data_IF_264141529884
#
_entry.id   IF_264141529884
#
_cell.length_a   1.000
_cell.length_b   1.000
_cell.length_c   1.000
_cell.angle_alpha   90.00
_cell.angle_beta   90.00
_cell.angle_gamma   90.00
#
_symmetry.space_group_name_H-M   'P 1'
#
loop_
_entity.id
_entity.type
_entity.pdbx_description
1 polymer ?
#
# COMPACT_ATOMS: atom_id res chain seq x y z
N UNK A 1 17.92 7.85 -2.79
CA UNK A 1 19.40 8.26 -3.42
C UNK A 1 20.07 6.61 -3.29
N UNK A 2 21.18 6.83 -3.49
CA UNK A 2 21.81 5.16 -3.86
C UNK A 2 22.81 5.73 -2.56
N UNK A 3 23.72 4.41 -1.97
CA UNK A 3 24.49 4.74 -1.23
C UNK A 3 26.29 4.81 -1.69
N UNK A 4 26.31 5.03 -2.99
CA UNK A 4 27.60 5.44 -3.34
C UNK A 4 27.72 6.68 -3.89
N UNK A 5 26.36 7.57 -4.20
CA UNK A 5 26.08 8.71 -3.76
C UNK A 5 26.09 9.90 -3.11
N UNK A 6 25.61 9.26 -2.02
CA UNK A 6 25.14 10.36 -1.18
C UNK A 6 26.21 11.62 -0.74
N UNK A 7 25.85 12.64 -0.58
CA UNK A 7 27.11 13.73 -0.50
C UNK A 7 26.85 14.18 1.19
N UNK A 8 27.61 14.45 1.60
CA UNK A 8 27.73 15.03 3.39
C UNK A 8 26.68 16.16 3.25
N UNK A 9 26.15 17.17 1.91
CA UNK A 9 25.31 18.05 2.36
C UNK A 9 23.69 17.02 2.64
N UNK A 10 23.74 16.23 1.48
CA UNK A 10 22.39 15.12 1.57
C UNK A 10 22.42 14.44 2.96
N UNK A 11 23.47 14.13 3.52
CA UNK A 11 23.63 13.17 4.90
C UNK A 11 23.36 14.34 6.31
N UNK A 12 23.80 15.71 5.84
CA UNK A 12 23.58 16.61 6.91
C UNK A 12 21.66 17.29 6.76
N UNK A 13 21.17 17.00 5.77
CA UNK A 13 19.47 17.72 5.35
C UNK A 13 19.11 16.25 5.83
N UNK A 14 19.26 15.17 5.58
CA UNK A 14 18.67 13.69 6.10
C UNK A 14 18.73 13.75 7.34
N UNK A 15 19.71 14.13 8.48
CA UNK A 15 19.56 14.38 9.66
C UNK A 15 19.20 15.30 10.64
N UNK A 16 18.61 16.16 9.38
CA UNK A 16 17.64 17.18 9.96
C UNK A 16 15.98 16.32 10.30
N UNK A 17 15.87 15.64 9.45
CA UNK A 17 14.58 14.63 10.20
C UNK A 17 14.21 14.05 11.20
N UNK A 18 13.10 14.21 11.84
CA UNK A 18 11.82 14.57 11.63
C UNK A 18 11.91 16.44 11.58
N UNK A 19 11.68 16.86 10.07
CA UNK A 19 11.17 18.45 10.40
C UNK A 19 10.13 19.17 10.33
N UNK A 20 10.02 19.85 11.81
CA UNK A 20 8.83 20.31 12.09
C UNK A 20 8.09 20.87 10.74
N UNK A 21 6.93 20.84 10.11
CA UNK A 21 6.46 21.97 9.50
C UNK A 21 5.76 22.78 9.80
N UNK A 22 4.67 22.50 11.40
CA UNK A 22 4.63 23.75 12.13
C UNK A 22 3.29 23.08 13.08
N UNK A 23 2.31 23.56 13.68
CA UNK A 23 1.40 23.39 14.77
C UNK A 23 -0.19 23.24 13.89
N UNK A 24 -0.93 22.35 13.90
CA UNK A 24 -2.27 22.56 13.83
C UNK A 24 -2.92 23.24 14.46
N UNK A 25 -3.69 24.67 13.93
CA UNK A 25 -4.44 25.53 14.30
C UNK A 25 -5.89 24.64 15.08
N UNK A 26 -6.35 23.94 14.61
CA UNK A 26 -7.33 23.26 14.82
C UNK A 26 -7.29 22.22 15.93
N UNK A 27 -6.53 21.93 16.18
CA UNK A 27 -5.81 20.46 16.79
C UNK A 27 -4.61 21.06 18.22
N UNK A 28 -3.85 21.59 17.71
CA UNK A 28 -2.53 21.66 18.39
C UNK A 28 -1.69 21.14 18.03
N UNK A 29 -2.11 19.83 17.47
CA UNK A 29 -0.88 18.82 17.21
C UNK A 29 0.41 19.51 16.49
N UNK A 30 1.78 19.52 16.60
CA UNK A 30 2.80 19.70 15.89
C UNK A 30 2.80 18.42 14.22
N UNK A 31 3.15 18.99 13.27
CA UNK A 31 2.99 18.30 11.77
C UNK A 31 3.79 18.26 11.56
N UNK A 32 4.88 16.80 11.85
CA UNK A 32 6.03 16.50 10.93
C UNK A 32 5.80 15.93 10.06
N UNK A 33 7.16 16.70 8.57
CA UNK A 33 7.70 15.86 7.43
C UNK A 33 9.09 14.71 8.02
N UNK A 34 8.76 13.72 7.35
CA UNK A 34 9.76 12.54 7.53
C UNK A 34 9.42 11.26 6.29
N UNK A 35 10.38 10.59 6.34
CA UNK A 35 10.78 9.63 5.12
C UNK A 35 10.34 8.38 6.18
N UNK A 36 9.44 7.45 5.36
CA UNK A 36 9.73 5.73 6.03
C UNK A 36 9.82 5.08 5.07
N UNK A 37 9.23 3.62 5.78
CA UNK A 37 9.28 2.38 4.75
C UNK A 37 8.56 2.25 3.63
N UNK A 38 7.27 3.34 3.43
CA UNK A 38 6.30 3.26 2.06
C UNK A 38 6.53 4.90 1.25
N UNK A 39 7.96 5.38 2.12
CA UNK A 39 8.14 6.53 1.35
C UNK A 39 7.69 7.78 2.14
N UNK A 40 8.09 9.24 1.45
CA UNK A 40 8.27 10.91 2.22
C UNK A 40 6.57 10.48 2.96
N UNK A 41 6.03 10.85 4.26
CA UNK A 41 5.22 11.46 4.85
C UNK A 41 5.00 12.78 6.03
N UNK A 42 3.63 12.90 5.63
CA UNK A 42 3.32 13.98 7.15
C UNK A 42 2.73 12.83 8.28
N UNK A 43 2.93 13.24 9.50
CA UNK A 43 2.76 12.98 10.75
C UNK A 43 2.19 13.91 11.45
N UNK A 44 0.86 13.80 12.11
CA UNK A 44 0.20 14.81 13.04
C UNK A 44 -0.66 13.62 14.17
N UNK A 45 -0.30 13.67 15.49
CA UNK A 45 -0.07 12.58 16.14
C UNK A 45 -0.29 11.43 15.67
N UNK A 46 -1.36 10.89 15.53
CA UNK A 46 -1.69 9.19 14.99
C UNK A 46 -2.16 9.55 13.41
N UNK A 47 -2.50 10.61 13.23
CA UNK A 47 -2.42 10.83 11.56
C UNK A 47 -1.21 10.51 10.93
N UNK A 48 -1.34 10.30 9.76
CA UNK A 48 -0.55 10.30 8.33
C UNK A 48 -0.91 10.10 7.38
N UNK A 49 -0.10 10.44 6.27
CA UNK A 49 -0.69 11.23 4.84
C UNK A 49 0.92 11.28 4.05
N UNK A 50 0.48 10.52 3.56
CA UNK A 50 1.49 10.13 2.18
C UNK A 50 1.75 11.73 1.60
N UNK A 51 2.95 11.74 1.00
CA UNK A 51 3.62 12.95 -0.06
C UNK A 51 4.03 12.40 -1.42
N UNK A 52 3.61 13.14 -2.57
CA UNK A 52 4.14 13.00 -3.65
C UNK A 52 5.34 12.50 -3.80
N UNK A 53 6.58 13.32 -3.45
CA UNK A 53 7.53 13.18 -3.72
C UNK A 53 8.86 13.54 -2.72
N UNK A 54 10.02 12.82 -2.66
CA UNK A 54 11.20 13.07 -1.39
C UNK A 54 11.20 14.21 -1.20
N UNK A 55 11.21 15.62 -1.89
CA UNK A 55 11.51 16.81 -1.98
C UNK A 55 11.04 17.37 -0.90
N UNK A 56 9.53 16.78 -0.85
CA UNK A 56 8.30 17.70 -0.21
C UNK A 56 8.34 17.44 1.24
N UNK A 57 9.45 16.32 1.60
CA UNK A 57 9.67 16.64 3.42
C UNK A 57 10.64 17.68 3.61
N UNK A 58 10.98 18.46 2.30
CA UNK A 58 11.72 19.71 3.26
C UNK A 58 11.33 20.73 2.36
N UNK A 59 10.37 21.05 1.77
CA UNK A 59 9.89 22.35 1.22
C UNK A 59 8.48 22.39 1.40
N UNK A 60 7.73 21.06 1.96
CA UNK A 60 5.89 21.32 2.47
C UNK A 60 5.82 22.66 3.06
N UNK A 61 5.05 23.45 3.07
CA UNK A 61 4.55 24.30 4.11
C UNK A 61 3.36 23.47 4.77
N UNK A 62 3.13 24.65 6.11
CA UNK A 62 2.07 24.13 7.09
C UNK A 62 0.85 23.95 6.02
N UNK A 63 0.11 25.66 4.96
CA UNK A 63 -0.87 24.91 4.67
C UNK A 63 -1.28 24.34 3.41
N UNK A 64 -0.05 23.74 2.82
CA UNK A 64 -0.38 22.63 2.19
C UNK A 64 -0.67 21.56 2.70
N UNK A 65 0.37 21.17 3.82
CA UNK A 65 0.04 20.31 4.76
C UNK A 65 -1.72 20.03 5.37
N UNK A 66 -1.72 21.60 6.00
CA UNK A 66 -3.46 20.96 6.73
C UNK A 66 -3.89 21.16 5.10
N UNK A 67 -4.09 21.44 4.07
CA UNK A 67 -4.63 20.96 2.78
C UNK A 67 -5.00 19.54 2.77
N UNK A 68 -4.10 18.60 2.65
CA UNK A 68 -3.33 17.09 3.00
C UNK A 68 -4.29 16.75 3.56
N UNK A 69 -4.15 17.14 4.80
CA UNK A 69 -5.21 16.67 6.24
C UNK A 69 -7.01 16.66 6.06
N UNK A 70 -6.88 17.86 4.98
CA UNK A 70 -8.43 17.76 4.88
C UNK A 70 -9.15 17.27 4.24
N UNK A 71 -7.90 16.59 3.30
CA UNK A 71 -9.00 15.33 2.20
C UNK A 71 -8.87 14.19 2.95
N UNK A 72 -9.94 13.52 2.89
CA UNK A 72 -10.16 11.95 3.07
C UNK A 72 -9.16 10.90 3.04
N UNK A 73 -9.32 10.19 4.53
CA UNK A 73 -7.93 9.73 4.62
C UNK A 73 -7.94 8.22 3.43
N UNK A 74 -6.95 8.53 2.79
CA UNK A 74 -7.13 7.53 1.52
C UNK A 74 -5.85 5.78 2.41
N UNK A 75 -6.85 5.24 2.91
CA UNK A 75 -6.12 4.09 3.43
C UNK A 75 -4.72 3.49 3.18
N UNK A 76 -3.65 3.33 3.24
CA UNK A 76 -2.46 3.11 2.56
C UNK A 76 -2.44 1.51 1.85
N UNK A 77 -3.20 1.45 0.95
CA UNK A 77 -3.52 0.33 0.09
C UNK A 77 -3.92 0.55 -1.64
N UNK A 78 -4.51 1.67 -1.19
CA UNK A 78 -4.61 2.17 -2.63
C UNK A 78 -3.05 2.75 -3.11
N UNK A 79 -2.31 2.07 -3.24
CA UNK A 79 -1.55 2.81 -4.57
C UNK A 79 -1.93 3.48 -5.42
N UNK A 80 -2.14 4.57 -6.31
CA UNK A 80 -2.37 5.04 -7.27
C UNK A 80 -2.88 4.21 -8.10
N UNK A 81 -3.94 3.60 -8.06
CA UNK A 81 -4.11 1.93 -9.20
C UNK A 81 -3.60 2.59 -10.65
N UNK A 82 -2.59 1.19 -10.64
CA UNK A 82 -1.89 1.74 -11.95
C UNK A 82 -2.95 1.68 -13.17
N UNK A 83 -2.77 2.34 -14.15
CA UNK A 83 -4.40 2.48 -15.23
C UNK A 83 -4.67 0.96 -15.53
N UNK A 84 -5.74 0.12 -15.75
CA UNK A 84 -5.84 -1.15 -16.03
C UNK A 84 -5.35 -1.70 -17.38
N UNK A 85 -4.75 -2.93 -17.25
CA UNK A 85 -4.20 -3.39 -18.68
C UNK A 85 -5.05 -3.53 -19.43
N UNK A 86 -6.51 -3.64 -19.30
CA UNK A 86 -7.42 -3.63 -20.70
C UNK A 86 -8.59 -3.72 -19.61
N UNK A 87 -9.59 -2.75 -20.51
CA UNK A 87 -11.16 -2.64 -20.07
C UNK A 87 -12.03 -3.86 -20.86
N UNK A 88 -12.75 -4.75 -20.04
CA UNK A 88 -13.77 -5.44 -20.53
C UNK A 88 -15.08 -4.74 -20.60
N UNK A 89 -16.16 -6.10 -20.73
CA UNK A 89 -17.79 -6.42 -20.21
C UNK A 89 -17.83 -5.91 -19.06
N UNK A 90 -19.42 -5.88 -18.97
CA UNK A 90 -19.69 -5.84 -18.07
C UNK A 90 -19.83 -7.47 -16.94
N UNK A 91 -19.84 -7.36 -15.76
CA UNK A 91 -20.10 -9.06 -15.11
C UNK A 91 -21.43 -9.30 -15.35
N UNK A 92 -21.93 -10.62 -15.58
CA UNK A 92 -23.71 -10.62 -15.66
C UNK A 92 -23.79 -10.92 -14.59
N UNK A 93 -23.09 -11.32 -13.44
CA UNK A 93 -23.40 -11.62 -12.11
C UNK A 93 -23.38 -10.74 -11.49
N UNK A 94 -22.42 -9.46 -11.62
CA UNK A 94 -22.63 -8.39 -10.47
C UNK A 94 -22.98 -7.19 -11.28
N UNK A 95 -23.45 -7.62 -12.40
CA UNK A 95 -23.80 -5.79 -12.94
C UNK A 95 -22.54 -4.69 -13.15
N UNK A 96 -20.75 -4.98 -12.52
CA UNK A 96 -20.27 -4.27 -12.72
C UNK A 96 -19.21 -4.18 -13.68
N UNK A 97 -18.71 -3.29 -13.85
CA UNK A 97 -17.57 -3.26 -15.12
C UNK A 97 -16.04 -3.80 -14.56
N UNK A 98 -16.05 -4.82 -15.56
CA UNK A 98 -15.12 -5.71 -15.50
C UNK A 98 -13.65 -5.00 -16.26
N UNK A 99 -12.14 -5.17 -15.09
CA UNK A 99 -11.06 -4.69 -16.00
C UNK A 99 -10.20 -5.83 -15.57
N UNK A 100 -8.91 -5.39 -16.51
CA UNK A 100 -7.89 -6.57 -15.89
C UNK A 100 -6.63 -5.33 -15.33
N UNK A 101 -5.83 -5.83 -14.12
CA UNK A 101 -5.15 -5.03 -13.73
C UNK A 101 -3.63 -5.62 -13.59
N UNK A 102 -2.92 -5.24 -13.22
CA UNK A 102 -1.91 -5.78 -12.73
C UNK A 102 -1.33 -5.64 -11.29
N UNK A 103 -0.98 -7.27 -10.79
CA UNK A 103 -0.97 -7.34 -9.49
C UNK A 103 0.03 -8.20 -9.00
N UNK A 104 0.34 -8.37 -7.53
CA UNK A 104 1.56 -8.75 -7.02
C UNK A 104 1.58 -10.19 -7.45
N UNK A 105 0.49 -10.80 -7.41
CA UNK A 105 0.72 -12.62 -8.21
C UNK A 105 0.75 -12.49 -9.77
N UNK A 106 0.16 -11.40 -10.58
CA UNK A 106 0.68 -11.29 -12.13
C UNK A 106 -1.23 -10.73 -12.43
N UNK A 107 -1.16 -10.77 -13.61
CA UNK A 107 -2.83 -10.23 -14.24
C UNK A 107 -4.14 -10.62 -13.19
N UNK A 108 -4.64 -10.25 -13.32
CA UNK A 108 -6.40 -10.34 -12.82
C UNK A 108 -7.24 -9.65 -13.20
N UNK A 109 -8.19 -10.55 -13.33
CA UNK A 109 -9.41 -9.73 -13.52
C UNK A 109 -10.15 -8.91 -12.05
N UNK A 110 -11.21 -8.07 -12.17
CA UNK A 110 -11.73 -7.47 -11.21
C UNK A 110 -12.86 -6.62 -11.75
N UNK A 111 -14.23 -6.93 -10.86
CA UNK A 111 -15.17 -5.98 -11.12
C UNK A 111 -15.40 -4.97 -10.32
N UNK A 112 -14.25 -4.20 -9.13
CA UNK A 112 -13.90 -3.56 -8.45
C UNK A 112 -14.05 -4.15 -7.11
N UNK A 113 -14.52 -5.43 -6.66
CA UNK A 113 -15.50 -6.04 -5.57
C UNK A 113 -14.63 -7.46 -5.40
N UNK A 114 -14.75 -8.04 -6.05
CA UNK A 114 -14.35 -8.80 -6.32
C UNK A 114 -13.09 -9.36 -7.51
N UNK A 115 -11.75 -9.80 -7.07
CA UNK A 115 -10.56 -10.27 -7.86
C UNK A 115 -10.20 -11.54 -7.93
N UNK A 116 -10.09 -12.29 -9.43
CA UNK A 116 -9.88 -13.32 -10.02
C UNK A 116 -8.65 -13.39 -10.95
N UNK A 117 -7.44 -13.94 -10.21
CA UNK A 117 -6.01 -13.54 -11.27
C UNK A 117 -6.27 -15.06 -12.43
N UNK A 118 -5.67 -14.23 -13.50
CA UNK A 118 -5.60 -15.06 -14.85
C UNK A 118 -5.11 -16.08 -14.69
N UNK A 119 -5.24 -17.49 -15.33
CA UNK A 119 -5.16 -18.48 -15.09
C UNK A 119 -3.81 -18.82 -16.06
N UNK A 120 -3.16 -20.06 -16.33
CA UNK A 120 -1.96 -20.58 -17.03
C UNK A 120 -3.04 -20.75 -18.35
N UNK A 121 -2.84 -20.13 -19.49
CA UNK A 121 -3.61 -20.03 -20.62
C UNK A 121 -4.19 -18.58 -21.20
N UNK A 122 -4.67 -18.16 -20.39
CA UNK A 122 -5.41 -16.93 -20.43
C UNK A 122 -4.35 -15.79 -20.44
N UNK A 123 -4.35 -15.04 -21.73
CA UNK A 123 -3.94 -13.62 -22.55
C UNK A 123 -4.47 -12.54 -21.89
N UNK A 124 -3.85 -11.51 -21.59
CA UNK A 124 -4.59 -10.31 -21.31
C UNK A 124 -5.29 -9.63 -22.58
N UNK A 125 -4.10 -9.83 -23.66
CA UNK A 125 -4.68 -9.30 -25.25
C UNK A 125 -6.21 -10.08 -25.57
N UNK A 126 -6.12 -11.27 -25.24
CA UNK A 126 -6.82 -12.42 -25.86
C UNK A 126 -8.17 -13.07 -25.22
N UNK A 127 -7.60 -12.64 -23.98
CA UNK A 127 -9.01 -13.25 -22.97
C UNK A 127 -10.02 -12.69 -23.54
N UNK A 128 -11.41 -13.31 -22.88
CA UNK A 128 -12.79 -13.19 -23.62
C UNK A 128 -13.48 -12.48 -22.11
N UNK A 129 -14.64 -11.63 -22.03
CA UNK A 129 -15.38 -11.10 -21.06
C UNK A 129 -16.03 -12.54 -20.77
N UNK A 130 -17.29 -13.54 -21.37
CA UNK A 130 -17.50 -14.28 -20.78
C UNK A 130 -16.26 -14.71 -19.78
N UNK A 131 -14.96 -15.60 -20.26
CA UNK A 131 -13.87 -16.08 -19.58
C UNK A 131 -13.89 -15.44 -18.59
N UNK A 132 -13.57 -14.07 -18.83
CA UNK A 132 -13.21 -13.08 -16.90
C UNK A 132 -14.25 -13.16 -16.15
N UNK A 133 -15.53 -13.19 -16.58
CA UNK A 133 -16.78 -13.48 -15.38
C UNK A 133 -16.53 -14.97 -15.07
N UNK A 134 -16.14 -15.99 -16.02
CA UNK A 134 -16.45 -17.03 -15.10
C UNK A 134 -15.54 -17.21 -13.90
N UNK A 135 -14.05 -16.33 -14.46
CA UNK A 135 -12.98 -16.37 -12.70
C UNK A 135 -13.50 -15.38 -11.89
N UNK A 136 -14.25 -14.50 -11.96
CA UNK A 136 -15.23 -13.61 -11.30
C UNK A 136 -15.88 -14.77 -10.42
N UNK A 137 -16.65 -15.30 -11.35
CA UNK A 137 -17.62 -16.18 -10.44
C UNK A 137 -17.38 -17.41 -9.60
N UNK A 138 -16.00 -18.30 -10.63
CA UNK A 138 -15.74 -19.31 -9.94
C UNK A 138 -15.05 -18.31 -7.93
N UNK A 139 -14.20 -17.72 -8.52
CA UNK A 139 -13.60 -16.67 -7.07
C UNK A 139 -14.75 -16.55 -6.10
N UNK A 140 -16.05 -15.95 -6.29
CA UNK A 140 -17.26 -15.86 -5.36
C UNK A 140 -17.63 -16.91 -4.83
N UNK A 141 -17.66 -18.24 -5.64
CA UNK A 141 -18.14 -19.40 -4.92
C UNK A 141 -17.03 -20.01 -4.41
N UNK A 142 -15.36 -19.79 -4.46
CA UNK A 142 -14.61 -20.10 -3.45
C UNK A 142 -14.57 -19.61 -2.21
N UNK A 143 -15.20 -18.48 -2.09
CA UNK A 143 -15.54 -17.74 -1.15
C UNK A 143 -13.89 -16.55 -0.63
N UNK A 144 -13.94 -16.25 0.63
CA UNK A 144 -12.10 -15.42 1.11
C UNK A 144 -11.63 -17.26 1.30
N UNK A 145 -9.72 -16.80 1.09
CA UNK A 145 -9.33 -18.15 1.31
C UNK A 145 -9.00 -17.97 2.48
N UNK A 146 -9.38 -19.46 3.30
CA UNK A 146 -8.56 -20.01 4.67
C UNK A 146 -7.60 -19.71 4.76
N UNK A 147 -7.47 -19.10 5.82
CA UNK A 147 -5.94 -19.00 6.10
C UNK A 147 -5.18 -20.12 6.70
N UNK A 148 -3.99 -21.00 5.94
CA UNK A 148 -3.76 -22.39 7.22
C UNK A 148 -3.51 -21.55 8.41
N UNK A 149 -4.09 -22.64 9.04
CA UNK A 149 -4.10 -21.94 10.90
C UNK A 149 -2.50 -22.54 10.99
N UNK A 150 -1.72 -21.30 11.32
CA UNK A 150 -0.34 -21.58 11.16
C UNK A 150 0.19 -22.11 12.93
N UNK A 151 0.21 -23.85 12.96
CA UNK A 151 1.30 -24.35 13.76
C UNK A 151 2.02 -23.47 14.28
N UNK A 152 1.47 -23.58 15.78
CA UNK A 152 2.31 -22.63 16.75
C UNK A 152 3.60 -23.73 17.24
N UNK A 153 4.71 -23.25 16.57
CA UNK A 153 6.36 -23.83 16.81
C UNK A 153 6.35 -23.81 18.36
N UNK A 154 6.42 -25.24 18.62
CA UNK A 154 6.22 -25.60 20.34
C UNK A 154 7.73 -25.44 20.80
N UNK A 155 7.94 -24.53 22.20
CA UNK A 155 8.31 -23.72 22.69
C UNK A 155 9.49 -25.07 23.32
N UNK A 156 10.83 -25.06 23.34
CA UNK A 156 11.75 -25.73 23.51
C UNK A 156 11.70 -25.04 25.26
N UNK A 157 11.82 -25.76 25.98
CA UNK A 157 11.81 -25.07 27.77
C UNK A 157 13.15 -24.98 27.39
N UNK A 158 14.23 -23.95 28.18
CA UNK A 158 15.15 -23.63 28.25
C UNK A 158 15.76 -24.25 29.27
N UNK A 159 17.04 -24.66 29.01
CA UNK A 159 17.96 -25.15 29.78
C UNK A 159 18.58 -24.64 30.88
N UNK A 160 18.37 -24.66 32.20
CA UNK A 160 18.58 -23.48 33.26
C UNK A 160 20.33 -23.80 33.42
N UNK A 161 21.07 -22.98 32.81
CA UNK A 161 22.54 -22.70 33.20
C UNK A 161 22.82 -23.23 34.70
N UNK A 162 23.91 -23.90 35.50
CA UNK A 162 24.41 -24.16 36.44
C UNK A 162 25.15 -22.91 37.10
N UNK A 163 25.03 -22.28 37.89
CA UNK A 163 25.89 -21.75 38.65
C UNK A 163 27.53 -22.10 39.13
N UNK A 164 28.30 -21.81 38.37
CA UNK A 164 29.77 -22.55 39.54
C UNK A 164 30.32 -21.71 40.58
N UNK A 165 30.32 -21.94 41.87
CA UNK A 165 30.85 -21.35 42.90
C UNK A 165 32.58 -20.68 42.31
#
# INVERSE_FOLDING_TARGET
MDLQTVTLEDALRLLSLPRVVGVDPASGEEITAQNGRYGPYLKRGNDSRSLVTEDQIFTITLDEALKIYAEPKRRGRQSASAPPLRELGTDPASGKPMVIKDGRFGPYVTDGETNASLRKGDDVASITDERAAELLADRRARGPAKRPARKAARKVPAKKAAKRD
#
